data_IF_213548975232
#
_entry.id   IF_213548975232
#
_cell.length_a   1.000
_cell.length_b   1.000
_cell.length_c   1.000
_cell.angle_alpha   90.00
_cell.angle_beta   90.00
_cell.angle_gamma   90.00
#
_symmetry.space_group_name_H-M   'P 1'
#
loop_
_entity.id
_entity.type
_entity.pdbx_description
1 polymer ?
#
# COMPACT_ATOMS: atom_id res chain seq x y z
N UNK A 1 -8.03 -17.07 18.61
CA UNK A 1 -6.60 -16.61 17.39
C UNK A 1 -6.13 -15.38 18.29
N UNK A 2 -4.78 -15.60 18.10
CA UNK A 2 -4.39 -15.19 18.93
C UNK A 2 -2.64 -14.67 18.12
N UNK A 3 -2.17 -13.56 17.71
CA UNK A 3 -1.03 -13.03 17.42
C UNK A 3 -0.30 -12.37 18.33
N UNK A 4 1.36 -12.95 18.15
CA UNK A 4 2.24 -11.90 18.60
C UNK A 4 3.40 -11.43 17.71
N UNK A 5 3.71 -10.49 18.11
CA UNK A 5 4.66 -9.66 16.97
C UNK A 5 5.73 -9.39 17.95
N UNK A 6 6.86 -9.21 16.91
CA UNK A 6 8.02 -8.46 17.47
C UNK A 6 8.85 -7.46 16.63
N UNK A 7 8.66 -6.56 16.96
CA UNK A 7 9.49 -5.18 15.56
C UNK A 7 10.41 -4.66 16.12
N UNK A 8 11.74 -5.00 15.08
CA UNK A 8 12.55 -3.87 15.44
C UNK A 8 12.91 -2.83 14.02
N UNK A 9 13.37 -1.82 14.65
CA UNK A 9 13.93 -0.65 13.83
C UNK A 9 14.88 -0.63 14.56
N UNK A 10 16.14 -0.02 13.11
CA UNK A 10 17.26 0.71 13.43
C UNK A 10 17.64 1.76 12.42
N UNK A 11 17.86 2.86 12.73
CA UNK A 11 18.16 4.19 12.33
C UNK A 11 19.80 4.30 12.53
N UNK A 12 20.51 4.45 12.41
CA UNK A 12 22.34 4.68 12.82
C UNK A 12 23.21 5.34 11.21
N UNK A 13 23.89 6.12 12.40
CA UNK A 13 24.87 6.60 11.08
C UNK A 13 25.97 5.97 11.79
N UNK A 14 26.79 4.73 11.67
CA UNK A 14 27.89 4.01 12.13
C UNK A 14 29.04 4.39 11.19
N UNK A 15 29.26 5.36 10.69
CA UNK A 15 30.22 6.30 9.99
C UNK A 15 30.14 7.51 9.88
N UNK A 16 30.97 8.78 9.56
CA UNK A 16 30.65 9.83 9.08
C UNK A 16 30.16 9.13 7.35
N UNK A 17 29.11 10.08 7.12
CA UNK A 17 28.65 10.39 6.29
C UNK A 17 27.67 8.86 5.59
N UNK A 18 27.39 7.93 6.16
CA UNK A 18 26.86 7.00 6.18
C UNK A 18 25.70 6.43 6.97
N UNK A 19 24.60 6.82 6.74
CA UNK A 19 23.25 6.49 7.25
C UNK A 19 23.03 4.31 6.83
N UNK A 20 22.67 4.13 7.83
CA UNK A 20 22.56 2.42 8.28
C UNK A 20 20.93 2.50 8.55
N UNK A 21 19.99 1.60 7.63
CA UNK A 21 18.50 1.47 7.98
C UNK A 21 18.52 0.44 8.24
N UNK A 22 17.86 -0.73 9.14
CA UNK A 22 17.05 -1.81 9.35
C UNK A 22 15.63 -1.87 9.96
N UNK A 23 14.79 -2.57 9.42
CA UNK A 23 13.62 -2.67 9.58
C UNK A 23 13.07 -3.76 9.53
N UNK A 24 12.81 -4.75 10.60
CA UNK A 24 12.08 -6.22 10.33
C UNK A 24 11.15 -6.30 11.05
N UNK A 25 10.47 -7.50 11.46
CA UNK A 25 9.24 -8.40 11.96
C UNK A 25 8.85 -9.60 11.65
N UNK A 26 8.85 -9.91 12.95
CA UNK A 26 8.86 -11.25 13.16
C UNK A 26 7.24 -11.42 13.80
N UNK A 27 6.46 -11.82 13.21
CA UNK A 27 4.79 -12.47 12.97
C UNK A 27 4.66 -14.24 13.52
N UNK A 28 4.02 -14.53 14.96
CA UNK A 28 3.53 -15.17 15.02
C UNK A 28 1.98 -15.16 15.20
N UNK A 29 2.00 -16.16 14.37
CA UNK A 29 0.20 -16.13 14.27
C UNK A 29 -1.27 -18.00 14.34
N UNK A 30 -1.93 -17.71 15.40
CA UNK A 30 -2.52 -18.95 15.84
C UNK A 30 -3.88 -18.95 14.92
N UNK A 31 -3.95 -18.90 13.90
CA UNK A 31 -5.31 -18.71 12.70
C UNK A 31 -5.71 -19.80 12.28
N UNK A 32 -6.54 -20.22 12.03
CA UNK A 32 -7.41 -21.14 11.15
C UNK A 32 -6.48 -20.88 9.51
N UNK A 33 -6.03 -22.11 9.34
CA UNK A 33 -5.02 -21.74 7.48
C UNK A 33 -5.49 -21.40 6.67
N UNK A 34 -7.24 -21.35 6.85
CA UNK A 34 -7.98 -20.28 5.51
C UNK A 34 -7.65 -19.36 5.46
N UNK A 35 -7.34 -18.61 6.65
CA UNK A 35 -6.97 -16.90 6.98
C UNK A 35 -5.75 -16.55 7.19
N UNK A 36 -4.54 -17.16 7.76
CA UNK A 36 -3.36 -17.00 7.38
C UNK A 36 -2.96 -18.71 7.30
N UNK A 37 -2.04 -18.88 6.15
CA UNK A 37 -1.76 -20.45 6.19
C UNK A 37 -0.18 -20.18 6.78
N UNK A 38 0.63 -19.42 7.18
CA UNK A 38 1.63 -19.93 7.82
C UNK A 38 1.67 -19.30 8.76
N UNK A 39 1.97 -19.70 9.84
CA UNK A 39 1.97 -19.84 11.63
C UNK A 39 2.79 -18.42 11.81
N UNK A 40 4.43 -18.88 11.13
CA UNK A 40 5.23 -17.71 11.50
C UNK A 40 5.30 -17.31 10.21
N UNK A 41 5.71 -15.67 10.34
CA UNK A 41 5.93 -14.95 9.35
C UNK A 41 7.37 -14.24 9.47
N UNK A 42 8.75 -13.95 8.73
CA UNK A 42 9.34 -13.16 9.07
C UNK A 42 9.13 -11.66 8.21
N UNK A 43 9.36 -10.63 8.08
CA UNK A 43 9.18 -9.62 7.44
C UNK A 43 10.16 -8.61 7.17
N UNK A 44 11.40 -8.76 6.78
CA UNK A 44 12.53 -7.66 6.34
C UNK A 44 11.79 -6.63 5.84
N UNK A 45 11.41 -5.19 6.11
CA UNK A 45 10.94 -4.30 5.77
C UNK A 45 12.19 -3.28 5.00
N UNK A 46 12.69 -3.54 5.82
CA UNK A 46 14.29 -2.69 5.23
C UNK A 46 15.25 -2.36 5.52
N UNK A 47 16.35 -2.99 4.18
CA UNK A 47 17.59 -3.40 5.07
C UNK A 47 18.18 -2.37 3.69
N UNK A 48 19.18 -0.95 4.36
CA UNK A 48 19.74 -0.64 3.21
C UNK A 48 20.65 0.31 4.04
N UNK A 49 21.81 0.72 2.91
CA UNK A 49 22.61 2.28 3.43
C UNK A 49 22.25 3.30 2.47
N UNK A 50 22.65 4.49 2.81
CA UNK A 50 22.18 5.81 2.25
C UNK A 50 23.82 6.53 2.35
N UNK A 51 24.33 6.78 1.66
CA UNK A 51 25.44 8.15 1.44
C UNK A 51 24.54 9.61 1.02
N UNK A 52 24.89 10.36 1.49
CA UNK A 52 25.03 12.11 1.29
C UNK A 52 26.64 12.69 0.58
N UNK A 53 27.21 12.27 -0.50
CA UNK A 53 27.95 13.55 -1.01
C UNK A 53 28.13 14.69 -1.00
N UNK A 54 26.87 15.22 -0.99
CA UNK A 54 26.84 16.60 -1.08
C UNK A 54 25.43 16.69 -0.28
N UNK A 55 24.94 18.04 0.19
CA UNK A 55 23.57 18.46 0.39
C UNK A 55 22.59 17.98 -0.49
N UNK A 56 22.98 18.32 -1.87
CA UNK A 56 21.95 17.79 -2.91
C UNK A 56 21.81 16.52 -3.57
N UNK A 57 23.09 16.13 -2.87
CA UNK A 57 22.73 14.29 -3.73
C UNK A 57 22.58 13.10 -2.53
N UNK A 58 21.83 12.50 -3.08
CA UNK A 58 21.31 11.09 -2.00
C UNK A 58 21.81 9.44 -2.95
N UNK A 59 22.32 8.74 -2.09
CA UNK A 59 22.27 7.27 -2.86
C UNK A 59 22.11 6.65 -1.87
N UNK A 60 21.43 5.64 -2.24
CA UNK A 60 20.42 4.21 -1.46
C UNK A 60 20.76 3.12 -1.96
N UNK A 61 21.07 2.29 -1.13
CA UNK A 61 21.44 0.70 -1.62
C UNK A 61 21.02 -0.09 -1.01
N UNK A 62 19.84 -1.32 -1.24
CA UNK A 62 19.70 -2.32 -0.48
C UNK A 62 18.14 -2.77 -0.54
N UNK A 63 17.33 -3.32 0.15
CA UNK A 63 16.03 -3.20 0.51
C UNK A 63 15.29 -2.25 1.24
N UNK A 64 14.66 -1.31 0.36
CA UNK A 64 13.84 -0.28 0.71
C UNK A 64 12.28 -0.33 0.03
N UNK A 65 11.67 0.32 0.91
CA UNK A 65 10.14 0.76 0.90
C UNK A 65 9.99 1.99 0.31
N UNK A 66 10.37 1.50 -1.22
CA UNK A 66 9.69 2.88 -1.72
C UNK A 66 8.15 3.05 -2.42
N UNK A 67 7.61 4.36 -2.04
CA UNK A 67 6.27 3.98 -2.66
C UNK A 67 6.12 5.93 -3.15
N UNK A 68 4.75 6.39 -3.63
CA UNK A 68 4.91 7.62 -4.32
C UNK A 68 3.36 7.98 -3.84
N UNK A 69 3.34 9.63 -3.66
CA UNK A 69 1.62 9.56 -3.26
C UNK A 69 1.57 9.41 -2.42
N UNK A 70 0.41 10.28 -2.22
CA UNK A 70 -0.22 10.35 -0.68
C UNK A 70 -1.55 9.75 -0.34
N UNK A 71 -2.28 9.19 -1.54
CA UNK A 71 -4.03 9.12 -1.52
C UNK A 71 -3.59 7.10 -0.32
N UNK A 72 -4.86 7.35 0.20
CA UNK A 72 -5.25 6.78 1.35
C UNK A 72 -5.55 5.57 0.99
N UNK A 73 -6.27 5.24 0.22
CA UNK A 73 -7.15 3.76 -0.06
C UNK A 73 -6.16 2.70 -1.07
N UNK A 74 -6.19 3.56 -2.62
CA UNK A 74 -5.70 3.25 -3.39
C UNK A 74 -4.69 4.19 -4.16
N UNK A 75 -3.24 3.90 -4.27
CA UNK A 75 -2.33 4.09 -4.98
C UNK A 75 -2.09 3.84 -6.28
N UNK A 76 -2.24 4.81 -7.40
CA UNK A 76 -1.84 4.79 -8.60
C UNK A 76 -0.59 4.48 -9.24
N UNK A 77 0.30 5.37 -8.04
CA UNK A 77 2.18 5.71 -8.40
C UNK A 77 2.75 4.67 -7.47
N UNK A 78 2.09 3.91 -6.59
CA UNK A 78 2.86 2.95 -5.92
C UNK A 78 3.06 1.68 -6.98
N UNK A 79 3.97 1.68 -7.63
CA UNK A 79 4.57 0.64 -8.45
C UNK A 79 5.27 -0.35 -8.22
N UNK A 80 5.86 -0.22 -6.93
CA UNK A 80 6.36 -1.50 -6.00
C UNK A 80 5.59 -1.43 -5.15
N UNK A 81 3.95 -1.86 -4.93
CA UNK A 81 3.53 -2.38 -4.00
C UNK A 81 3.27 -4.11 -3.98
N UNK A 82 3.18 -4.70 -5.64
CA UNK A 82 2.79 -6.03 -5.54
C UNK A 82 3.84 -6.90 -4.57
N UNK A 83 3.14 -7.56 -4.52
CA UNK A 83 3.93 -8.69 -3.04
C UNK A 83 4.01 -8.35 -1.99
N UNK A 84 4.56 -7.19 -1.80
CA UNK A 84 5.25 -6.49 -0.35
C UNK A 84 4.45 -6.76 0.51
N UNK A 85 3.00 -7.46 0.94
CA UNK A 85 2.70 -7.63 2.48
C UNK A 85 2.43 -8.83 2.50
N UNK A 86 3.55 -9.39 3.59
CA UNK A 86 3.67 -10.79 3.75
C UNK A 86 2.49 -11.04 4.96
N UNK A 87 1.91 -10.21 5.92
CA UNK A 87 1.35 -10.28 7.08
C UNK A 87 0.63 -9.07 7.21
N UNK A 88 -0.60 -9.28 7.08
CA UNK A 88 -1.53 -7.83 7.44
C UNK A 88 -1.82 -7.71 8.91
N UNK A 89 -1.38 -6.92 9.32
CA UNK A 89 -1.57 -6.53 10.89
C UNK A 89 -2.08 -5.70 11.29
N UNK A 90 -2.86 -5.09 10.39
CA UNK A 90 -3.90 -3.81 10.89
C UNK A 90 -4.46 -3.06 9.50
N UNK A 91 -5.74 -2.70 9.07
CA UNK A 91 -6.47 -2.24 8.60
C UNK A 91 -6.37 -0.96 8.38
N UNK A 92 -5.35 -0.15 8.99
CA UNK A 92 -5.42 1.43 8.88
C UNK A 92 -4.28 1.29 7.85
N UNK A 93 -5.22 2.33 6.67
CA UNK A 93 -4.16 2.49 5.82
C UNK A 93 -3.27 2.81 5.52
N UNK A 94 -2.75 3.91 6.66
CA UNK A 94 -1.78 5.12 7.01
C UNK A 94 -0.87 3.96 7.26
N UNK A 95 -0.98 3.08 7.85
CA UNK A 95 0.10 1.56 8.65
C UNK A 95 0.46 0.91 7.57
N UNK A 96 -0.24 0.11 7.05
CA UNK A 96 -0.20 -0.54 5.66
C UNK A 96 0.95 -0.36 5.01
N UNK A 97 1.47 0.77 4.49
CA UNK A 97 2.34 1.15 3.46
C UNK A 97 4.03 1.23 4.74
N UNK A 98 3.71 1.20 5.95
CA UNK A 98 4.86 1.35 6.15
C UNK A 98 5.65 -0.09 7.16
N UNK A 99 4.01 -0.90 6.92
CA UNK A 99 4.16 -2.40 7.24
C UNK A 99 4.86 -3.71 5.80
N UNK A 100 5.05 -2.81 4.61
CA UNK A 100 5.38 -3.37 3.86
C UNK A 100 6.66 -3.84 3.64
N UNK A 101 7.16 -4.81 3.22
CA UNK A 101 8.63 -5.39 2.69
C UNK A 101 9.13 -4.70 1.23
N UNK A 102 10.18 -3.83 1.76
CA UNK A 102 10.48 -3.51 -0.04
C UNK A 102 11.36 -3.96 -0.48
N UNK A 103 11.19 -3.68 -2.07
CA UNK A 103 12.23 -4.15 -2.66
C UNK A 103 13.78 -4.16 -2.98
N UNK A 104 14.77 -5.04 -3.19
CA UNK A 104 16.54 -4.64 -3.62
C UNK A 104 16.25 -3.72 -4.53
N UNK A 105 17.03 -2.30 -4.48
CA UNK A 105 17.11 -1.68 -5.32
C UNK A 105 18.63 -1.00 -5.21
N UNK A 106 18.94 0.04 -6.09
CA UNK A 106 19.98 1.20 -6.13
C UNK A 106 19.49 1.92 -6.40
N UNK A 107 18.98 3.63 -5.58
CA UNK A 107 18.26 5.07 -5.80
C UNK A 107 19.36 6.04 -6.09
N UNK A 108 19.42 6.92 -6.53
CA UNK A 108 19.75 7.99 -6.76
C UNK A 108 19.12 9.13 -7.05
N UNK A 109 19.10 10.39 -6.09
CA UNK A 109 17.99 11.40 -5.84
C UNK A 109 19.56 13.36 -5.87
N UNK A 110 18.69 13.82 -6.28
CA UNK A 110 19.13 15.01 -6.87
C UNK A 110 18.32 16.00 -6.20
N UNK A 111 18.14 17.09 -5.59
CA UNK A 111 18.10 17.83 -5.37
C UNK A 111 18.85 19.40 -5.34
N UNK A 112 17.53 20.19 -5.94
CA UNK A 112 17.83 22.05 -6.03
C UNK A 112 16.83 22.38 -5.86
N UNK A 113 17.13 24.12 -5.48
CA UNK A 113 15.82 24.82 -5.17
C UNK A 113 14.36 25.02 -6.50
N UNK A 114 13.91 24.28 -5.72
CA UNK A 114 12.19 24.46 -5.95
C UNK A 114 12.19 22.88 -6.99
N UNK A 115 12.82 21.24 -6.74
CA UNK A 115 12.69 20.70 -7.33
C UNK A 115 13.60 19.29 -7.43
N UNK A 116 13.07 18.41 -7.78
CA UNK A 116 14.30 16.60 -7.44
C UNK A 116 13.74 16.20 -8.93
N UNK A 117 14.49 14.94 -9.18
CA UNK A 117 14.97 14.31 -9.50
C UNK A 117 15.63 13.13 -8.95
N UNK A 118 14.84 11.82 -9.19
CA UNK A 118 15.55 10.89 -8.05
C UNK A 118 15.27 9.42 -9.77
N UNK A 119 16.21 9.02 -9.74
CA UNK A 119 16.04 7.36 -10.70
C UNK A 119 16.55 6.16 -9.53
N UNK A 120 15.80 4.71 -10.07
CA UNK A 120 16.23 3.82 -9.11
C UNK A 120 15.82 2.62 -9.75
N UNK A 121 16.51 1.87 -9.83
CA UNK A 121 17.01 0.45 -10.21
C UNK A 121 16.21 -0.63 -9.57
N UNK A 122 15.96 -1.81 -9.89
CA UNK A 122 15.12 -2.81 -8.77
C UNK A 122 15.67 -4.16 -9.78
N UNK A 123 16.43 -5.08 -9.62
CA UNK A 123 17.22 -5.75 -10.20
C UNK A 123 15.97 -7.22 -9.75
N UNK A 124 15.73 -8.19 -11.36
CA UNK A 124 15.58 -9.49 -10.50
C UNK A 124 16.03 -10.43 -9.76
N UNK A 125 15.79 -10.93 -8.76
CA UNK A 125 16.36 -11.38 -7.63
C UNK A 125 16.14 -13.15 -7.86
N UNK A 126 14.81 -13.31 -7.92
CA UNK A 126 14.09 -14.93 -7.48
C UNK A 126 13.11 -14.37 -8.56
N UNK A 127 12.70 -16.05 -8.78
CA UNK A 127 11.09 -15.75 -10.05
C UNK A 127 9.67 -16.45 -9.57
N UNK A 128 10.53 -16.55 -8.20
CA UNK A 128 8.71 -17.51 -7.23
C UNK A 128 8.83 -16.90 -5.98
N UNK A 129 7.76 -16.00 -5.14
CA UNK A 129 7.65 -16.06 -3.62
C UNK A 129 7.70 -17.04 -3.15
N UNK A 130 8.91 -16.70 -1.77
CA UNK A 130 8.91 -18.13 -0.71
C UNK A 130 8.13 -17.98 0.56
N UNK A 131 7.08 -18.74 0.78
CA UNK A 131 6.56 -18.24 1.89
C UNK A 131 7.43 -19.26 3.32
N UNK A 132 8.36 -19.55 2.89
CA UNK A 132 9.47 -19.76 4.78
C UNK A 132 9.60 -18.61 5.56
N UNK A 133 9.98 -19.25 6.96
CA UNK A 133 9.25 -18.34 7.92
C UNK A 133 10.36 -17.02 7.96
N UNK A 134 11.93 -17.27 7.40
CA UNK A 134 13.03 -16.77 8.09
C UNK A 134 13.09 -16.71 6.42
N UNK A 135 13.15 -16.58 5.25
CA UNK A 135 13.24 -16.52 3.88
C UNK A 135 12.83 -15.20 3.85
N UNK A 136 13.97 -13.79 3.20
CA UNK A 136 13.49 -12.99 2.85
C UNK A 136 12.48 -12.57 1.72
N UNK A 137 12.29 -13.70 0.73
CA UNK A 137 10.78 -13.02 -0.13
C UNK A 137 11.59 -12.79 -1.40
N UNK A 138 12.45 -12.80 -1.59
CA UNK A 138 12.53 -11.87 -3.05
C UNK A 138 12.23 -11.81 -4.48
N UNK A 139 11.40 -13.13 -4.38
CA UNK A 139 10.77 -13.74 -5.63
C UNK A 139 9.22 -12.50 -5.39
N UNK A 140 9.06 -12.17 -4.39
CA UNK A 140 7.34 -11.49 -3.94
C UNK A 140 7.53 -10.08 -4.63
N UNK A 141 8.89 -9.72 -4.37
CA UNK A 141 8.92 -8.24 -4.43
C UNK A 141 9.87 -7.76 -5.65
N UNK A 142 11.13 -8.57 -6.01
CA UNK A 142 12.58 -8.44 -7.11
C UNK A 142 11.80 -9.58 -8.51
N UNK A 143 10.80 -10.30 -8.46
CA UNK A 143 10.51 -11.31 -9.82
C UNK A 143 11.22 -11.02 -11.00
N UNK A 144 10.99 -9.32 -11.12
CA UNK A 144 11.15 -9.03 -12.37
C UNK A 144 12.51 -7.82 -12.06
N UNK A 145 12.46 -7.49 -13.53
CA UNK A 145 13.39 -5.88 -13.49
C UNK A 145 12.56 -4.95 -13.54
N UNK A 146 13.09 -3.96 -12.73
CA UNK A 146 11.92 -2.66 -12.54
C UNK A 146 13.15 -1.77 -12.62
N UNK A 147 12.74 -0.49 -13.53
CA UNK A 147 13.22 1.02 -12.98
C UNK A 147 12.40 2.28 -13.43
N UNK A 148 12.36 2.88 -12.12
CA UNK A 148 11.48 4.25 -12.39
C UNK A 148 12.18 5.71 -12.14
N UNK A 149 11.73 6.65 -13.03
CA UNK A 149 12.07 7.77 -13.16
C UNK A 149 11.20 9.12 -12.21
N UNK A 150 11.21 9.72 -11.15
CA UNK A 150 10.43 10.44 -10.52
C UNK A 150 11.37 11.70 -11.01
N UNK A 151 10.17 13.11 -11.07
CA UNK A 151 10.80 14.19 -11.27
C UNK A 151 9.85 14.93 -10.68
N UNK A 152 10.37 15.73 -9.66
CA UNK A 152 9.35 16.42 -8.95
C UNK A 152 9.44 18.68 -9.11
N UNK A 153 8.53 19.09 -9.27
CA UNK A 153 8.86 20.85 -9.04
C UNK A 153 7.49 21.67 -8.41
N UNK A 154 8.54 22.60 -7.48
CA UNK A 154 7.51 23.82 -7.15
C UNK A 154 7.01 24.54 -7.99
N UNK A 155 5.80 24.62 -8.20
CA UNK A 155 5.57 25.38 -9.19
C UNK A 155 5.11 26.75 -8.25
N UNK A 156 4.78 26.56 -6.83
CA UNK A 156 4.10 27.46 -6.10
C UNK A 156 4.00 27.24 -4.35
N UNK A 157 3.81 28.09 -3.67
CA UNK A 157 3.87 27.40 -2.49
C UNK A 157 3.11 26.10 -1.93
N UNK A 158 2.37 26.41 -2.79
CA UNK A 158 0.84 25.16 -2.50
C UNK A 158 0.94 24.38 -3.68
N UNK A 159 1.67 23.79 -4.64
CA UNK A 159 1.52 23.25 -5.86
C UNK A 159 2.99 22.40 -6.45
N UNK A 160 3.13 21.56 -5.57
CA UNK A 160 4.10 20.44 -6.13
C UNK A 160 4.00 19.18 -6.30
N UNK A 161 3.54 19.45 -7.77
CA UNK A 161 3.38 18.22 -8.76
C UNK A 161 4.65 17.24 -9.15
N UNK A 162 4.35 15.90 -9.31
CA UNK A 162 5.55 14.93 -9.30
C UNK A 162 5.09 13.95 -10.32
N UNK A 163 5.87 13.77 -11.67
CA UNK A 163 6.00 13.25 -12.71
C UNK A 163 6.66 11.82 -12.58
N UNK A 164 6.13 10.64 -13.15
CA UNK A 164 6.90 9.12 -12.53
C UNK A 164 6.97 8.78 -14.31
N UNK A 165 8.06 8.04 -14.31
CA UNK A 165 8.14 6.99 -15.88
C UNK A 165 8.57 5.70 -15.00
N UNK A 166 7.53 4.82 -15.07
CA UNK A 166 7.65 3.18 -14.45
C UNK A 166 7.95 2.83 -16.06
N UNK A 167 8.72 1.61 -15.84
CA UNK A 167 9.31 0.60 -16.79
C UNK A 167 9.37 -1.50 -15.92
N UNK A 168 8.34 -1.87 -16.18
CA UNK A 168 8.82 -3.94 -15.96
C UNK A 168 9.29 -4.02 -17.65
N UNK A 169 10.43 -5.16 -16.56
CA UNK A 169 10.76 -5.96 -18.02
C UNK A 169 9.94 -7.16 -18.47
N UNK A 170 9.61 -6.54 -19.73
CA UNK A 170 8.20 -7.51 -20.49
C UNK A 170 7.00 -6.42 -20.43
N UNK A 171 6.64 -5.80 -20.06
CA UNK A 171 5.85 -4.26 -19.87
C UNK A 171 6.20 -3.31 -20.46
N UNK A 172 4.57 -2.36 -20.94
CA UNK A 172 5.39 -1.41 -21.47
C UNK A 172 5.01 0.12 -20.44
N UNK A 173 6.12 0.69 -21.36
CA UNK A 173 5.81 2.29 -20.06
C UNK A 173 4.52 2.63 -19.03
N UNK A 174 4.91 2.80 -17.84
CA UNK A 174 4.06 3.40 -17.32
C UNK A 174 4.12 5.11 -17.06
N UNK A 175 2.88 6.00 -17.30
CA UNK A 175 3.36 7.47 -17.15
C UNK A 175 2.60 7.42 -15.61
N UNK A 176 2.92 8.01 -14.67
CA UNK A 176 2.69 8.13 -13.74
C UNK A 176 2.59 10.35 -13.55
N UNK A 177 1.79 10.52 -12.45
CA UNK A 177 1.47 12.12 -11.86
C UNK A 177 1.26 12.20 -10.68
N UNK A 178 1.29 12.54 -9.53
CA UNK A 178 0.90 12.78 -8.32
C UNK A 178 0.79 14.13 -8.11
N UNK A 179 -0.42 14.61 -7.80
CA UNK A 179 -0.44 16.26 -7.18
C UNK A 179 -1.56 16.30 -5.75
N UNK A 180 -0.42 17.31 -4.81
CA UNK A 180 -1.22 17.61 -3.70
C UNK A 180 -1.28 19.14 -3.55
N UNK A 181 -2.32 19.49 -3.36
CA UNK A 181 -2.72 21.27 -2.67
C UNK A 181 -3.68 21.20 -1.45
N UNK A 182 -3.19 22.66 -0.82
CA UNK A 182 -3.84 23.38 0.12
C UNK A 182 -4.99 24.10 -0.81
N UNK A 183 -6.47 23.58 -0.29
CA UNK A 183 -7.85 24.49 -0.85
C UNK A 183 -7.99 25.21 0.33
N UNK A 184 -7.69 25.53 1.29
CA UNK A 184 -7.52 26.45 2.50
C UNK A 184 -6.76 25.96 3.48
N UNK A 185 -6.59 26.34 4.43
CA UNK A 185 -6.23 25.99 6.09
C UNK A 185 -6.81 24.75 6.46
N UNK A 186 -7.24 24.22 6.29
CA UNK A 186 -7.55 22.98 7.15
C UNK A 186 -8.31 21.97 5.45
N UNK A 187 -7.69 21.99 4.74
CA UNK A 187 -8.43 21.19 3.59
C UNK A 187 -6.96 21.17 2.54
N UNK A 188 -6.77 19.74 2.33
CA UNK A 188 -5.72 19.25 1.50
C UNK A 188 -7.04 18.49 0.61
N UNK A 189 -6.54 18.59 -0.71
CA UNK A 189 -7.19 18.00 -2.02
C UNK A 189 -5.84 17.27 -2.57
N UNK A 190 -6.17 15.98 -3.58
CA UNK A 190 -5.00 15.43 -3.96
C UNK A 190 -5.64 14.84 -5.21
N UNK A 191 -4.70 14.24 -6.44
CA UNK A 191 -4.80 13.57 -7.38
C UNK A 191 -3.60 12.77 -7.61
N UNK A 192 -4.12 11.47 -7.55
CA UNK A 192 -2.43 10.79 -8.33
C UNK A 192 -3.60 9.71 -9.70
N UNK A 193 -2.39 9.78 -10.79
CA UNK A 193 -2.95 9.34 -11.78
C UNK A 193 -1.61 8.36 -12.15
N UNK A 194 -2.05 7.18 -13.19
CA UNK A 194 -1.08 6.46 -13.85
C UNK A 194 -1.72 5.72 -14.95
N UNK A 195 -0.70 5.60 -16.53
CA UNK A 195 -1.55 5.04 -17.20
C UNK A 195 -0.41 4.75 -18.44
N UNK A 196 -0.56 3.64 -18.65
CA UNK A 196 0.03 3.06 -20.50
C UNK A 196 -0.81 1.95 -20.36
N UNK A 197 0.11 1.45 -21.51
CA UNK A 197 -0.54 -0.24 -22.24
C UNK A 197 -0.09 -1.23 -21.54
N UNK A 198 -1.14 -1.81 -21.30
CA UNK A 198 -1.37 -3.56 -20.39
C UNK A 198 -2.25 -4.26 -20.41
N UNK A 199 -2.73 -5.65 -19.68
CA UNK A 199 -3.58 -6.31 -19.97
C UNK A 199 -4.37 -5.83 -18.87
N UNK A 200 -5.52 -6.53 -18.92
CA UNK A 200 -6.53 -6.70 -17.66
C UNK A 200 -6.22 -7.47 -16.40
N UNK A 201 -6.32 -6.78 -15.54
CA UNK A 201 -6.53 -7.25 -14.08
C UNK A 201 -6.54 -9.37 -14.67
N UNK A 202 -7.68 -9.35 -15.05
CA UNK A 202 -8.30 -10.91 -15.25
C UNK A 202 -7.33 -12.05 -16.24
N UNK A 203 -6.81 -11.39 -17.32
CA UNK A 203 -5.44 -11.94 -17.90
C UNK A 203 -4.38 -12.06 -17.11
N UNK A 204 -3.91 -10.98 -16.47
CA UNK A 204 -2.53 -10.72 -15.78
C UNK A 204 -2.85 -12.30 -14.85
N UNK A 205 -4.09 -12.52 -14.10
CA UNK A 205 -4.48 -13.05 -13.23
C UNK A 205 -4.43 -14.23 -13.64
N UNK A 206 -4.30 -14.78 -14.76
CA UNK A 206 -4.83 -16.19 -15.48
C UNK A 206 -3.57 -16.63 -16.29
N UNK A 207 -3.08 -15.88 -16.50
CA UNK A 207 -1.52 -16.28 -17.10
C UNK A 207 -1.83 -16.38 -18.49
N UNK A 208 -3.18 -14.81 -18.84
CA UNK A 208 -3.35 -14.83 -20.48
C UNK A 208 -2.45 -13.62 -20.97
N UNK A 209 -2.31 -13.65 -22.60
CA UNK A 209 -1.71 -12.16 -22.97
C UNK A 209 -2.80 -12.41 -24.20
N UNK A 210 -2.93 -10.60 -24.51
CA UNK A 210 -3.91 -10.54 -26.19
C UNK A 210 -4.64 -8.92 -26.06
N UNK A 211 -4.75 -8.75 -24.84
CA UNK A 211 -5.63 -7.57 -24.69
C UNK A 211 -4.58 -6.34 -23.99
N UNK A 212 -3.60 -6.35 -24.96
CA UNK A 212 -2.94 -4.73 -24.37
C UNK A 212 -3.65 -3.47 -25.25
N UNK A 213 -3.92 -2.94 -24.05
CA UNK A 213 -4.72 -2.00 -24.84
C UNK A 213 -4.27 -0.94 -23.00
N UNK A 214 -4.53 0.60 -23.66
CA UNK A 214 -4.10 1.84 -22.86
C UNK A 214 -4.95 1.79 -21.39
N UNK A 215 -4.87 1.89 -20.06
CA UNK A 215 -5.47 1.89 -19.23
C UNK A 215 -5.01 2.72 -18.16
N UNK A 216 -5.67 3.18 -17.51
CA UNK A 216 -4.90 4.44 -16.10
C UNK A 216 -5.83 3.47 -15.32
N UNK A 217 -5.55 4.51 -14.39
CA UNK A 217 -5.63 4.35 -12.53
C UNK A 217 -5.45 6.05 -12.30
N UNK A 218 -6.85 6.00 -10.97
CA UNK A 218 -6.42 7.09 -10.67
C UNK A 218 -7.34 6.92 -9.41
N UNK A 219 -7.00 7.90 -8.32
CA UNK A 219 -7.12 7.93 -6.74
C UNK A 219 -7.30 9.68 -6.57
N UNK A 220 -8.28 10.33 -6.48
CA UNK A 220 -8.65 11.67 -6.00
C UNK A 220 -9.66 11.65 -4.63
N UNK A 221 -9.04 12.82 -3.97
CA UNK A 221 -9.99 12.81 -3.19
C UNK A 221 -9.58 14.35 -2.08
N UNK A 222 -10.10 14.78 -0.67
CA UNK A 222 -9.43 15.44 -0.39
C UNK A 222 -9.77 14.62 1.32
N UNK A 223 -9.38 15.65 2.16
CA UNK A 223 -9.12 15.49 3.76
C UNK A 223 -9.16 16.80 4.10
N UNK A 224 -10.62 16.96 5.23
CA UNK A 224 -10.76 17.87 5.79
C UNK A 224 -10.56 17.88 7.31
N UNK A 225 -9.50 19.14 7.99
CA UNK A 225 -8.92 19.18 9.27
C UNK A 225 -10.16 20.05 10.55
N UNK A 226 -11.07 19.52 11.19
CA UNK A 226 -11.45 20.76 11.72
C UNK A 226 -10.23 21.08 13.57
N UNK A 227 -10.80 21.83 13.92
CA UNK A 227 -9.98 22.73 15.15
C UNK A 227 -9.95 21.64 16.01
N UNK A 228 -11.17 20.45 16.26
CA UNK A 228 -11.16 19.72 17.22
C UNK A 228 -10.12 18.20 17.09
N UNK A 229 -8.60 18.47 16.13
CA UNK A 229 -8.48 17.35 15.98
C UNK A 229 -9.03 16.06 14.82
N UNK A 230 -10.17 16.47 14.37
CA UNK A 230 -10.79 15.15 13.73
C UNK A 230 -10.84 15.22 12.21
N UNK A 231 -9.71 14.69 11.35
CA UNK A 231 -9.45 14.38 10.05
C UNK A 231 -11.14 14.17 9.81
N UNK A 232 -11.29 14.14 7.97
CA UNK A 232 -12.42 13.07 7.38
C UNK A 232 -11.80 13.12 6.26
N UNK A 233 -11.55 12.32 5.49
CA UNK A 233 -11.02 11.72 4.08
C UNK A 233 -12.35 11.16 3.31
N UNK A 234 -12.08 11.62 2.25
CA UNK A 234 -13.11 11.00 0.88
C UNK A 234 -12.30 10.82 -0.10
N UNK A 235 -12.17 9.53 -0.64
CA UNK A 235 -11.27 9.08 -1.95
C UNK A 235 -11.65 8.79 -2.63
N UNK A 236 -12.02 8.67 -4.25
CA UNK A 236 -12.75 8.12 -4.99
C UNK A 236 -11.07 7.50 -5.85
N UNK A 237 -11.37 6.43 -6.61
CA UNK A 237 -10.38 5.02 -6.24
C UNK A 237 -11.38 4.27 -8.06
N UNK A 238 -10.06 4.31 -8.94
CA UNK A 238 -10.49 3.98 -10.14
C UNK A 238 -9.22 3.37 -10.88
N UNK A 239 -9.53 2.03 -11.06
CA UNK A 239 -9.01 1.22 -12.07
C UNK A 239 -9.04 0.93 -13.26
N UNK A 240 -8.41 0.96 -14.71
CA UNK A 240 -9.05 0.84 -16.04
C UNK A 240 -8.74 -1.40 -16.19
N UNK A 241 -8.44 -1.58 -15.53
CA UNK A 241 -7.56 -2.81 -15.80
C UNK A 241 -8.25 -4.29 -15.20
N UNK A 242 -9.33 -3.24 -14.11
CA UNK A 242 -10.03 -4.28 -13.28
C UNK A 242 -11.25 -4.78 -13.65
N UNK A 243 -12.39 -5.28 -13.47
CA UNK A 243 -13.26 -5.89 -13.82
C UNK A 243 -15.03 -4.84 -14.36
N UNK A 244 -15.56 -4.18 -15.11
CA UNK A 244 -16.55 -3.66 -14.53
C UNK A 244 -17.42 -4.69 -13.99
N UNK A 245 -19.07 -4.04 -13.45
CA UNK A 245 -19.95 -4.99 -13.04
C UNK A 245 -20.22 -6.01 -13.93
N UNK A 246 -20.26 -6.03 -15.26
CA UNK A 246 -21.49 -7.30 -15.94
C UNK A 246 -20.27 -8.10 -15.75
N UNK A 247 -18.76 -7.91 -15.77
CA UNK A 247 -17.75 -8.97 -16.01
C UNK A 247 -17.54 -9.78 -14.68
N UNK A 248 -17.06 -8.70 -13.76
CA UNK A 248 -17.57 -9.14 -12.37
C UNK A 248 -18.67 -10.04 -11.98
N UNK A 249 -19.86 -9.91 -12.13
CA UNK A 249 -21.07 -10.50 -11.76
C UNK A 249 -21.10 -11.63 -12.49
N UNK A 250 -20.85 -12.14 -13.64
CA UNK A 250 -20.72 -12.78 -14.15
C UNK A 250 -19.44 -14.05 -13.96
N UNK A 251 -18.07 -13.82 -13.84
CA UNK A 251 -17.20 -14.20 -13.48
C UNK A 251 -16.99 -16.14 -12.61
N UNK A 252 -17.56 -15.57 -11.29
CA UNK A 252 -17.89 -17.17 -10.87
C UNK A 252 -18.98 -17.76 -11.48
N UNK A 253 -20.05 -17.09 -12.43
CA UNK A 253 -20.73 -18.12 -12.79
C UNK A 253 -19.99 -18.95 -14.45
N UNK A 254 -19.07 -17.95 -15.01
CA UNK A 254 -18.46 -18.78 -15.93
C UNK A 254 -17.14 -19.97 -15.53
N UNK A 255 -16.14 -18.95 -14.51
CA UNK A 255 -15.54 -19.82 -13.63
C UNK A 255 -15.22 -19.51 -12.30
N UNK A 256 -15.87 -20.64 -11.65
CA UNK A 256 -14.93 -20.28 -10.33
C UNK A 256 -14.15 -20.54 -9.68
N UNK A 257 -12.89 -21.38 -10.40
CA UNK A 257 -11.65 -21.21 -10.42
C UNK A 257 -10.75 -20.18 -10.87
N UNK A 258 -11.45 -19.48 -11.61
CA UNK A 258 -10.97 -18.49 -12.84
C UNK A 258 -11.38 -16.98 -12.02
N UNK A 259 -12.31 -16.83 -10.84
CA UNK A 259 -12.69 -16.28 -9.82
C UNK A 259 -11.98 -16.80 -8.81
N UNK A 260 -11.63 -17.01 -7.88
CA UNK A 260 -10.62 -17.39 -6.95
C UNK A 260 -9.26 -16.84 -7.49
N UNK A 261 -9.06 -17.38 -8.74
CA UNK A 261 -7.34 -16.58 -8.89
C UNK A 261 -7.15 -15.36 -9.17
N UNK A 262 -8.49 -14.96 -10.10
CA UNK A 262 -8.51 -13.48 -9.91
C UNK A 262 -8.54 -12.51 -8.43
N UNK A 263 -9.38 -13.12 -7.73
CA UNK A 263 -9.48 -12.09 -6.15
C UNK A 263 -7.99 -12.33 -5.56
N UNK A 264 -7.31 -13.36 -5.47
CA UNK A 264 -6.17 -14.01 -5.03
C UNK A 264 -4.87 -12.62 -5.71
N UNK A 265 -5.01 -12.59 -6.84
CA UNK A 265 -4.03 -12.04 -7.97
C UNK A 265 -4.21 -10.43 -7.45
N UNK A 266 -5.57 -9.40 -7.19
CA UNK A 266 -6.02 -8.74 -6.58
C UNK A 266 -5.36 -7.85 -5.82
N UNK A 267 -5.49 -9.27 -4.76
CA UNK A 267 -4.97 -8.72 -3.08
C UNK A 267 -3.92 -8.94 -3.32
N UNK A 268 -2.78 -10.08 -4.07
CA UNK A 268 -1.32 -9.94 -3.55
C UNK A 268 -0.53 -8.36 -4.79
N UNK A 269 -1.47 -8.28 -5.64
CA UNK A 269 -0.87 -7.18 -6.23
C UNK A 269 -1.34 -5.98 -5.99
N UNK A 270 -2.26 -5.88 -4.71
CA UNK A 270 -2.59 -4.77 -3.89
C UNK A 270 -3.23 -3.98 -5.03
N UNK A 271 -4.44 -4.33 -6.04
CA UNK A 271 -5.15 -3.81 -7.25
C UNK A 271 -6.25 -4.07 -6.60
N UNK A 272 -7.25 -3.05 -6.92
CA UNK A 272 -8.81 -3.04 -7.24
C UNK A 272 -9.28 -3.92 -8.41
N UNK A 273 -9.94 -5.31 -7.40
CA UNK A 273 -10.28 -6.00 -8.27
C UNK A 273 -12.13 -5.52 -8.88
N UNK A 274 -12.73 -4.46 -8.40
CA UNK A 274 -13.56 -4.16 -9.39
C UNK A 274 -12.93 -2.09 -10.26
N UNK A 275 -13.47 -1.96 -11.34
CA UNK A 275 -13.21 -0.70 -11.34
C UNK A 275 -13.15 0.55 -10.89
N UNK A 276 -14.28 0.46 -9.81
CA UNK A 276 -14.55 1.67 -9.11
C UNK A 276 -14.57 1.43 -7.80
N UNK A 277 -14.01 1.65 -6.32
CA UNK A 277 -14.39 2.34 -5.48
C UNK A 277 -14.14 3.41 -4.42
N UNK A 278 -14.86 3.56 -3.62
CA UNK A 278 -14.64 4.89 -2.74
C UNK A 278 -14.59 4.14 -1.05
N UNK A 279 -13.69 5.31 -0.56
CA UNK A 279 -13.00 5.19 0.70
C UNK A 279 -14.07 6.81 1.65
N UNK A 280 -13.85 6.21 2.52
CA UNK A 280 -14.15 7.24 3.51
C UNK A 280 -12.91 6.90 4.85
N UNK A 281 -12.35 7.70 5.51
CA UNK A 281 -11.42 7.33 6.02
C UNK A 281 -11.53 8.60 7.19
N UNK A 282 -11.78 8.35 8.45
CA UNK A 282 -11.25 9.68 9.74
C UNK A 282 -10.07 9.02 10.77
N UNK A 283 -9.73 9.89 11.36
CA UNK A 283 -8.86 9.92 11.89
C UNK A 283 -9.25 10.95 13.54
N UNK A 284 -9.65 10.77 14.74
CA UNK A 284 -9.65 11.87 15.63
C UNK A 284 -8.99 11.63 16.44
N UNK A 285 -7.81 12.46 17.04
CA UNK A 285 -6.38 12.79 17.95
C UNK A 285 -7.69 13.29 18.96
N UNK A 286 -7.23 12.40 20.24
CA UNK A 286 -7.61 12.86 21.92
C UNK A 286 -9.01 12.81 21.67
N UNK A 287 -9.61 12.32 20.93
CA UNK A 287 -11.35 11.92 21.34
C UNK A 287 -11.72 11.52 22.52
N UNK A 288 -12.54 12.68 23.13
CA UNK A 288 -13.17 13.02 24.51
C UNK A 288 -11.98 12.62 25.68
N UNK A 289 -10.83 12.28 25.93
CA UNK A 289 -10.18 12.10 26.99
C UNK A 289 -8.25 12.07 25.85
N UNK A 290 -7.85 12.55 26.87
CA UNK A 290 -6.05 12.82 26.11
C UNK A 290 -5.28 11.56 25.51
N UNK A 291 -4.73 11.62 24.54
CA UNK A 291 -4.30 10.30 24.12
C UNK A 291 -4.78 8.87 23.94
N UNK A 292 -6.35 9.35 23.95
CA UNK A 292 -7.54 8.26 23.17
C UNK A 292 -7.75 8.72 21.87
N UNK A 293 -7.23 7.74 21.20
CA UNK A 293 -7.50 8.12 19.53
C UNK A 293 -8.63 7.12 18.70
N UNK A 294 -9.19 7.84 17.86
CA UNK A 294 -10.12 6.67 16.93
C UNK A 294 -9.62 6.83 15.54
N UNK A 295 -9.60 6.19 14.83
CA UNK A 295 -9.46 5.81 13.23
C UNK A 295 -10.52 4.89 12.97
N UNK A 296 -11.58 5.18 11.77
CA UNK A 296 -12.15 4.50 11.05
C UNK A 296 -12.11 4.83 9.33
N UNK A 297 -12.63 3.61 8.88
CA UNK A 297 -12.35 3.51 7.45
C UNK A 297 -13.56 2.87 6.80
N UNK A 298 -14.42 3.13 6.03
CA UNK A 298 -15.60 2.62 5.24
C UNK A 298 -14.63 2.36 3.48
N UNK A 299 -14.71 0.97 3.43
CA UNK A 299 -14.45 1.21 1.91
C UNK A 299 -15.46 0.75 1.07
N UNK A 300 -15.90 1.09 -0.21
CA UNK A 300 -17.05 0.32 -1.19
C UNK A 300 -17.04 0.03 -2.32
N UNK A 301 -17.00 -0.80 -2.91
CA UNK A 301 -16.75 -1.15 -4.10
C UNK A 301 -18.18 -0.96 -5.26
N UNK A 302 -18.54 -0.14 -5.68
CA UNK A 302 -19.35 0.18 -6.79
C UNK A 302 -20.08 -0.53 -7.33
N UNK A 303 -19.36 -1.81 -7.57
CA UNK A 303 -19.67 -2.57 -8.69
C UNK A 303 -20.79 -3.91 -8.14
N UNK A 304 -20.30 -3.87 -7.10
CA UNK A 304 -21.03 -5.21 -6.74
C UNK A 304 -22.00 -4.46 -5.09
N UNK A 305 -21.83 -3.40 -4.86
CA UNK A 305 -22.26 -2.76 -3.82
C UNK A 305 -21.57 -3.29 -2.03
N UNK A 306 -20.90 -4.45 -2.19
CA UNK A 306 -20.00 -4.62 -0.67
C UNK A 306 -19.18 -3.39 -0.57
N UNK A 307 -19.11 -3.66 1.22
CA UNK A 307 -18.15 -3.08 1.57
C UNK A 307 -16.85 -3.27 2.45
N UNK A 308 -16.09 -3.16 3.02
CA UNK A 308 -15.35 -3.16 4.29
C UNK A 308 -15.55 -2.06 5.45
N UNK A 309 -15.86 -2.15 6.51
CA UNK A 309 -15.96 -1.19 7.60
C UNK A 309 -14.77 -1.38 8.86
N UNK A 310 -13.89 -0.39 9.38
CA UNK A 310 -13.08 -0.85 10.32
C UNK A 310 -12.83 0.15 11.41
N UNK A 311 -13.13 -0.07 12.53
CA UNK A 311 -12.64 1.02 13.30
C UNK A 311 -12.01 0.61 14.25
N UNK A 312 -10.74 1.37 14.78
CA UNK A 312 -9.78 1.41 15.66
C UNK A 312 -10.09 2.74 17.19
N UNK A 313 -9.97 2.14 17.83
CA UNK A 313 -9.93 2.93 19.70
C UNK A 313 -8.60 2.56 20.06
N UNK A 314 -7.70 3.11 20.18
CA UNK A 314 -6.82 3.13 20.89
C UNK A 314 -6.05 4.40 21.65
N UNK A 315 -5.40 3.75 23.17
CA UNK A 315 -4.97 4.61 24.31
C UNK A 315 -3.38 4.53 24.14
N UNK A 316 -2.78 5.53 24.18
CA UNK A 316 -1.54 5.58 24.21
C UNK A 316 -1.03 6.07 25.48
N UNK A 317 0.10 5.23 26.14
CA UNK A 317 0.67 6.01 27.52
C UNK A 317 2.49 5.72 26.91
N UNK A 318 3.59 6.46 27.81
CA UNK A 318 4.83 6.68 27.01
C UNK A 318 5.39 5.40 26.73
N UNK A 319 5.09 4.40 27.27
CA UNK A 319 5.77 2.73 26.47
C UNK A 319 4.96 2.20 26.62
N UNK A 320 4.00 2.13 26.46
CA UNK A 320 2.50 1.19 25.97
C UNK A 320 1.28 1.69 25.55
N UNK A 321 0.90 0.89 24.29
CA UNK A 321 -0.33 1.25 23.59
C UNK A 321 -1.60 -0.07 24.06
N UNK A 322 -2.66 0.34 24.18
CA UNK A 322 -3.56 -0.33 23.70
C UNK A 322 -4.82 -0.46 23.09
N UNK A 323 -5.25 -0.97 21.72
CA UNK A 323 -6.28 -0.92 20.71
C UNK A 323 -7.42 -2.11 21.03
N UNK A 324 -8.64 -1.55 20.46
CA UNK A 324 -10.02 -2.09 20.40
C UNK A 324 -9.75 -1.95 19.04
N UNK A 325 -10.05 -2.86 18.06
CA UNK A 325 -10.25 -2.97 16.88
C UNK A 325 -11.78 -3.88 16.16
N UNK A 326 -12.56 -3.37 15.64
CA UNK A 326 -14.13 -3.68 14.83
C UNK A 326 -13.59 -4.51 13.26
N UNK A 327 -14.16 -5.02 12.83
CA UNK A 327 -13.91 -4.95 11.36
C UNK A 327 -15.26 -5.86 11.08
N UNK A 328 -15.84 -5.24 10.08
CA UNK A 328 -16.84 -5.55 9.17
C UNK A 328 -16.88 -6.06 7.51
N UNK A 329 -16.98 -7.00 7.11
CA UNK A 329 -17.16 -7.48 5.71
C UNK A 329 -18.56 -7.26 5.15
N UNK A 330 -18.94 -6.60 4.66
CA UNK A 330 -20.07 -6.77 4.18
C UNK A 330 -20.63 -6.85 2.21
N UNK A 331 -21.13 -7.65 1.71
CA UNK A 331 -22.07 -8.38 1.20
C UNK A 331 -22.11 -9.55 0.15
N UNK A 332 -22.73 -9.93 -0.48
CA UNK A 332 -22.71 -11.24 -1.31
C UNK A 332 -22.07 -11.82 -1.66
N UNK A 333 -21.78 -13.59 -1.50
CA UNK A 333 -21.01 -14.75 -1.10
C UNK A 333 -19.44 -14.48 -2.01
N UNK A 334 -20.27 -13.78 -3.47
CA UNK A 334 -18.86 -13.60 -5.06
C UNK A 334 -19.01 -12.00 -5.08
N UNK A 335 -18.91 -11.23 -3.79
CA UNK A 335 -18.55 -9.88 -4.11
C UNK A 335 -17.35 -9.55 -3.47
N UNK A 336 -16.63 -8.14 -3.55
CA UNK A 336 -15.29 -7.79 -3.22
C UNK A 336 -14.80 -7.80 -2.01
N UNK A 337 -15.71 -7.49 -0.81
CA UNK A 337 -15.67 -7.66 0.61
C UNK A 337 -16.95 -8.87 0.85
N UNK A 338 -17.74 -9.42 0.40
CA UNK A 338 -18.51 -10.44 0.61
C UNK A 338 -17.72 -12.05 0.57
N UNK A 339 -16.72 -11.99 0.13
CA UNK A 339 -16.07 -13.27 -0.35
C UNK A 339 -15.05 -13.41 0.54
N UNK A 340 -14.83 -12.57 1.52
CA UNK A 340 -13.94 -12.94 2.58
C UNK A 340 -14.77 -14.06 4.00
N UNK A 341 -13.98 -14.67 4.18
CA UNK A 341 -14.31 -15.87 5.16
C UNK A 341 -14.20 -14.82 6.60
N UNK A 342 -13.64 -13.49 7.08
CA UNK A 342 -14.02 -12.89 8.00
C UNK A 342 -15.08 -11.51 8.09
N UNK A 343 -16.40 -12.41 7.84
CA UNK A 343 -17.14 -11.48 8.02
C UNK A 343 -17.58 -10.05 9.26
N UNK A 344 -17.08 -10.75 10.66
CA UNK A 344 -17.22 -9.61 11.29
C UNK A 344 -15.93 -9.86 12.47
N UNK A 345 -14.58 -9.08 12.87
CA UNK A 345 -13.99 -9.20 14.20
C UNK A 345 -13.90 -8.22 14.88
N UNK A 346 -13.52 -8.84 16.51
CA UNK A 346 -13.18 -7.58 17.34
C UNK A 346 -11.99 -8.09 17.55
N UNK A 347 -11.09 -7.73 17.85
CA UNK A 347 -9.49 -7.97 18.19
C UNK A 347 -9.14 -6.69 19.23
N UNK A 348 -8.47 -7.38 20.11
CA UNK A 348 -8.06 -6.66 21.07
C UNK A 348 -6.18 -6.61 20.72
N UNK A 349 -5.97 -5.57 21.15
CA UNK A 349 -4.00 -5.75 21.38
C UNK A 349 -3.28 -4.81 21.90
N UNK A 350 -2.44 -5.28 22.08
CA UNK A 350 -1.28 -4.47 23.07
C UNK A 350 0.30 -4.32 22.57
N UNK A 351 0.95 -3.29 22.80
CA UNK A 351 2.01 -2.92 22.48
C UNK A 351 2.53 -2.27 23.65
N UNK A 352 4.34 -3.36 23.75
CA UNK A 352 4.83 -2.27 24.27
C UNK A 352 6.10 -1.76 23.73
N UNK A 353 6.86 -0.45 24.41
CA UNK A 353 8.34 0.08 23.21
C UNK A 353 8.99 -0.22 24.30
N UNK A 354 10.21 -0.91 23.85
CA UNK A 354 11.49 -0.88 24.70
C UNK A 354 12.58 0.44 24.36
#
# INVERSE_FOLDING_TARGET
MQRLSADLRIDATPLRGLRAVLSDRLDYADWPYQIEPNREVNTLREAYLSVQPSNSVIFDAGRINQYSGVAVGYNPTDFFRGGAVRSLVTLDPLSIKNNRQGSVMVRGQMLWDGGSVMALFSPKLASRANNAPFNPDWGSTNGVNRAMLIFSKRISANLNPQWLLYQEQGGSVQFGMNLTTLVNDSTVAYVEWSGGRRNTLLQDALGQGGDKAFRNRLSTGFTYTTSNKLSLTFEYEYNGAGLDKGSWDALPATSLPGYVRYQQYAMTQQEMATRHALLFYATWQDVVINHLNLSALVRYSVADRSNLSWLELRYRWPHDEVAVQWLNNSGKLFSTFGASPLRTALELSYRHYF
#
